data_IF_017838950547
#
_entry.id   IF_017838950547
#
_cell.length_a   1.000
_cell.length_b   1.000
_cell.length_c   1.000
_cell.angle_alpha   90.00
_cell.angle_beta   90.00
_cell.angle_gamma   90.00
#
_symmetry.space_group_name_H-M   'P 1'
#
loop_
_entity.id
_entity.type
_entity.pdbx_description
1 polymer ?
#
# COMPACT_ATOMS: atom_id res chain seq x y z
N UNK A 1 7.14 0.89 2.04
CA UNK A 1 7.84 1.07 1.13
C UNK A 1 6.59 -0.13 0.06
N UNK A 2 6.69 0.12 -1.32
CA UNK A 2 6.14 -0.09 -1.92
C UNK A 2 7.15 -1.19 -2.85
N UNK A 3 6.71 -2.68 -2.75
CA UNK A 3 7.50 -4.21 -3.00
C UNK A 3 6.96 -4.68 -3.89
N UNK A 4 6.07 -3.96 -4.56
CA UNK A 4 5.15 -5.11 -5.62
C UNK A 4 3.99 -4.61 -6.52
N UNK A 5 4.42 -4.20 -7.92
CA UNK A 5 2.57 -4.15 -8.37
C UNK A 5 2.29 -5.23 -9.79
N UNK A 6 0.98 -5.17 -9.39
CA UNK A 6 0.27 -6.19 -10.10
C UNK A 6 -0.84 -5.10 -10.86
N UNK A 7 -0.87 -4.95 -12.45
CA UNK A 7 -1.88 -4.63 -13.17
C UNK A 7 -2.70 -3.56 -12.03
N UNK A 8 -1.77 -2.43 -11.86
CA UNK A 8 -2.11 -0.94 -11.20
C UNK A 8 -2.81 -1.07 -10.05
N UNK A 9 -2.69 -2.25 -9.00
CA UNK A 9 -2.31 -2.30 -7.58
C UNK A 9 -1.12 -2.72 -7.18
N UNK A 10 -0.85 -1.48 -6.13
CA UNK A 10 0.62 -1.66 -5.51
C UNK A 10 0.04 -2.66 -4.17
N UNK A 11 1.37 -3.02 -3.97
CA UNK A 11 1.08 -3.58 -2.68
C UNK A 11 2.96 -3.49 -2.15
N UNK A 12 2.49 -2.87 -0.52
CA UNK A 12 3.37 -2.29 0.24
C UNK A 12 3.52 -2.75 1.29
N UNK A 13 4.45 -2.81 2.55
CA UNK A 13 4.63 -2.88 4.04
C UNK A 13 4.64 -1.82 4.66
N UNK A 14 3.58 -1.63 5.77
CA UNK A 14 4.21 -0.48 6.57
C UNK A 14 5.18 -0.88 7.88
N UNK A 15 5.05 0.15 8.92
CA UNK A 15 6.28 -0.21 9.65
C UNK A 15 6.23 -1.57 10.71
N UNK A 16 4.66 -1.90 11.03
CA UNK A 16 4.32 -2.78 11.91
C UNK A 16 4.52 -4.55 10.91
N UNK A 17 5.58 -4.25 9.57
CA UNK A 17 5.43 -5.30 8.39
C UNK A 17 4.06 -5.68 8.08
N UNK A 18 2.86 -5.10 8.08
CA UNK A 18 1.64 -5.16 7.74
C UNK A 18 1.83 -5.30 6.04
N UNK A 19 1.07 -6.09 5.42
CA UNK A 19 1.02 -5.79 4.21
C UNK A 19 -0.30 -4.55 3.87
N UNK A 20 -0.23 -3.92 2.96
CA UNK A 20 -1.32 -2.55 2.59
C UNK A 20 -1.05 -2.77 1.17
N UNK A 21 -2.21 -2.81 0.45
CA UNK A 21 -2.85 -2.56 -0.74
C UNK A 21 -3.36 -1.26 -1.18
N UNK A 22 -3.03 -0.33 -2.31
CA UNK A 22 -3.64 0.85 -2.59
C UNK A 22 -3.51 0.40 -4.44
N UNK A 23 -4.88 0.86 -4.67
CA UNK A 23 -5.48 0.66 -6.42
C UNK A 23 -4.75 2.26 -6.98
N UNK A 24 -3.89 2.42 -6.24
CA UNK A 24 -3.07 3.86 -7.61
C UNK A 24 -1.55 3.35 -7.83
N UNK A 25 -1.28 3.73 -9.21
CA UNK A 25 0.05 4.07 -9.54
C UNK A 25 1.11 4.59 -8.69
N UNK A 26 1.79 4.12 -8.08
CA UNK A 26 3.02 5.21 -7.64
C UNK A 26 4.38 3.57 -8.00
N UNK A 27 5.67 4.04 -7.68
CA UNK A 27 6.90 3.82 -7.95
C UNK A 27 7.24 2.02 -6.74
N UNK A 28 7.83 1.08 -7.61
CA UNK A 28 8.59 0.08 -6.82
C UNK A 28 9.54 0.92 -5.69
N UNK A 29 9.44 0.64 -4.61
CA UNK A 29 10.61 1.23 -3.91
C UNK A 29 10.10 2.97 -3.17
N UNK A 30 9.21 3.64 -3.82
CA UNK A 30 8.73 4.78 -3.11
C UNK A 30 8.27 4.47 -1.85
N UNK A 31 8.48 5.90 -0.82
CA UNK A 31 7.81 5.99 0.42
C UNK A 31 6.95 6.94 0.26
N UNK A 32 5.45 6.54 0.30
CA UNK A 32 4.50 7.56 0.33
C UNK A 32 3.86 7.49 1.91
N UNK A 33 3.34 8.83 2.48
CA UNK A 33 2.04 8.55 3.10
C UNK A 33 0.64 7.87 2.70
N UNK A 34 0.46 6.72 3.22
CA UNK A 34 -0.71 6.28 2.78
C UNK A 34 -1.81 6.45 3.62
N UNK A 35 -2.94 6.80 3.75
CA UNK A 35 -3.95 6.40 4.51
C UNK A 35 -4.54 5.16 4.49
N UNK A 36 -4.80 4.41 5.93
CA UNK A 36 -5.91 3.57 5.53
C UNK A 36 -7.35 3.27 5.42
N UNK A 37 -7.76 3.14 4.79
CA UNK A 37 -9.29 3.19 4.17
C UNK A 37 -10.08 1.79 4.57
N UNK A 38 -9.68 0.86 4.76
CA UNK A 38 -10.19 -0.51 5.27
C UNK A 38 -8.95 -1.49 5.75
N UNK A 39 -9.44 -2.18 6.61
CA UNK A 39 -8.62 -3.41 7.09
C UNK A 39 -9.42 -4.93 7.03
N UNK A 40 -8.96 -5.59 6.58
CA UNK A 40 -9.08 -7.05 6.73
C UNK A 40 -8.35 -8.13 7.74
N UNK A 41 -8.47 -8.52 8.16
CA UNK A 41 -8.15 -9.82 9.06
C UNK A 41 -6.47 -9.90 9.08
N UNK A 42 -6.10 -10.22 7.93
CA UNK A 42 -4.54 -10.08 7.21
C UNK A 42 -4.23 -8.91 6.50
N UNK A 43 -4.41 -7.92 6.40
CA UNK A 43 -4.06 -6.48 5.02
C UNK A 43 -5.06 -5.58 5.42
N UNK A 44 -4.08 -4.55 5.26
CA UNK A 44 -4.61 -3.09 5.05
C UNK A 44 -5.15 -2.47 3.47
N UNK A 45 -6.18 -2.18 3.77
CA UNK A 45 -6.40 -1.19 2.22
C UNK A 45 -6.05 -0.01 2.26
N UNK A 46 -5.37 0.93 1.33
CA UNK A 46 -5.27 2.28 1.76
C UNK A 46 -4.99 2.79 0.42
N UNK A 47 -5.34 4.39 0.82
CA UNK A 47 -5.24 5.43 -0.37
C UNK A 47 -3.80 6.38 -0.33
N UNK A 48 -3.55 7.12 -1.34
CA UNK A 48 -1.80 7.60 -1.24
C UNK A 48 -2.33 8.61 -0.75
N UNK A 49 -1.94 9.40 0.40
CA UNK A 49 -2.04 10.68 1.31
C UNK A 49 -1.60 12.35 -0.02
N UNK A 50 -1.98 12.90 -0.83
CA UNK A 50 -1.21 13.59 -0.92
C UNK A 50 -1.30 14.85 -0.01
#
# INVERSE_FOLDING_TARGET
>A
MFDENLDGQIRGRNFAYKPIFINEVAEIGQICTVKVVNATMHSLIGEISS
#
